data_IF_845446612981
#
_entry.id   IF_845446612981
#
_cell.length_a   1.000
_cell.length_b   1.000
_cell.length_c   1.000
_cell.angle_alpha   90.00
_cell.angle_beta   90.00
_cell.angle_gamma   90.00
#
_symmetry.space_group_name_H-M   'P 1'
#
loop_
_entity.id
_entity.type
_entity.pdbx_description
1 polymer ?
#
# COMPACT_ATOMS: atom_id res chain seq x y z
N UNK A 1 1.10 7.52 -7.58
CA UNK A 1 1.84 8.53 -7.44
C UNK A 1 1.46 9.46 -8.17
N UNK A 2 1.73 10.63 -7.86
CA UNK A 2 1.27 12.12 -8.77
C UNK A 2 2.44 13.03 -8.87
N UNK A 3 3.14 13.83 -10.13
CA UNK A 3 3.63 14.13 -9.74
C UNK A 3 2.78 16.28 -10.13
N UNK A 4 3.43 17.02 -9.46
CA UNK A 4 2.08 18.24 -9.01
C UNK A 4 2.98 19.43 -9.15
N UNK A 5 2.62 20.44 -9.88
CA UNK A 5 3.46 21.62 -9.82
C UNK A 5 3.89 22.41 -10.75
N UNK A 6 4.08 23.68 -11.14
CA UNK A 6 3.50 24.55 -12.54
C UNK A 6 4.86 25.28 -12.53
N UNK A 7 5.97 24.73 -11.73
CA UNK A 7 7.61 25.86 -11.78
C UNK A 7 8.07 24.67 -11.09
N UNK A 8 9.72 24.91 -11.20
CA UNK A 8 10.41 24.06 -10.76
C UNK A 8 10.49 24.32 -9.28
N UNK A 9 10.39 25.37 -8.59
CA UNK A 9 9.87 25.44 -6.94
C UNK A 9 9.05 24.88 -6.81
N UNK A 10 7.95 24.88 -7.30
CA UNK A 10 6.31 24.31 -6.84
C UNK A 10 6.61 22.36 -7.56
N UNK A 11 7.59 21.95 -7.58
CA UNK A 11 7.48 20.51 -8.12
C UNK A 11 7.29 19.99 -7.31
N UNK A 12 6.69 18.69 -6.73
CA UNK A 12 6.57 17.79 -5.35
C UNK A 12 5.98 16.29 -6.34
N UNK A 13 6.07 15.49 -5.89
CA UNK A 13 5.38 14.06 -5.73
C UNK A 13 4.28 14.09 -4.44
N UNK A 14 3.13 13.56 -4.95
CA UNK A 14 2.15 13.56 -4.35
C UNK A 14 1.91 11.82 -3.96
N UNK A 15 2.16 11.19 -2.90
CA UNK A 15 1.47 9.87 -2.87
C UNK A 15 0.23 10.23 -1.91
N UNK A 16 -1.08 9.09 -2.79
CA UNK A 16 -2.43 9.34 -2.16
C UNK A 16 -2.45 7.72 -2.06
N UNK A 17 -1.30 6.76 -2.05
CA UNK A 17 -1.87 5.14 -1.73
C UNK A 17 -2.17 5.25 0.01
N UNK A 18 -1.38 5.86 1.19
CA UNK A 18 -2.04 5.86 2.26
C UNK A 18 -3.30 6.53 2.69
N UNK A 19 -3.88 5.44 3.57
CA UNK A 19 -5.86 6.26 3.78
C UNK A 19 -5.28 7.43 5.41
N UNK A 20 -6.02 7.89 5.45
CA UNK A 20 -6.17 8.66 6.65
C UNK A 20 -5.70 8.07 7.89
N UNK A 21 -5.80 6.97 8.45
CA UNK A 21 -5.47 6.46 9.52
C UNK A 21 -3.96 5.89 9.55
N UNK A 22 -3.39 6.10 8.58
CA UNK A 22 -1.96 5.69 8.84
C UNK A 22 -0.93 6.29 9.64
N UNK A 23 -0.23 5.18 9.73
CA UNK A 23 0.63 5.93 10.68
C UNK A 23 1.44 6.97 9.98
N UNK A 24 1.56 8.22 9.73
CA UNK A 24 2.60 9.01 9.37
C UNK A 24 3.84 9.01 8.98
N UNK A 25 4.40 8.91 9.91
CA UNK A 25 6.02 8.28 10.11
C UNK A 25 6.29 7.11 9.66
N UNK A 26 5.45 6.04 9.50
CA UNK A 26 5.98 4.96 8.63
C UNK A 26 5.80 5.08 7.36
N UNK A 27 5.07 5.70 7.14
CA UNK A 27 4.26 6.18 5.76
C UNK A 27 5.35 7.09 5.04
N UNK A 28 6.04 8.28 5.56
CA UNK A 28 7.03 8.75 5.06
C UNK A 28 8.91 8.25 4.75
N UNK A 29 8.61 7.26 6.27
CA UNK A 29 10.05 6.51 6.45
C UNK A 29 9.77 5.64 5.34
N UNK A 30 8.98 5.01 4.45
CA UNK A 30 8.49 3.61 3.65
C UNK A 30 8.85 4.93 2.36
N UNK A 31 8.15 5.84 1.86
CA UNK A 31 8.70 6.63 0.56
C UNK A 31 9.81 7.65 0.47
N UNK A 32 10.62 7.14 1.58
CA UNK A 32 12.19 7.89 1.41
C UNK A 32 12.93 6.55 1.18
N UNK A 33 12.44 5.72 2.07
CA UNK A 33 13.21 4.00 1.49
C UNK A 33 13.20 3.95 0.40
N UNK A 34 12.00 3.76 -0.24
CA UNK A 34 11.93 2.97 -1.69
C UNK A 34 12.65 4.53 -2.37
N UNK A 35 12.57 5.32 -2.06
CA UNK A 35 13.08 6.65 -3.43
C UNK A 35 14.53 6.01 -3.24
N UNK A 36 15.76 6.23 -2.17
CA UNK A 36 16.88 5.90 -1.99
C UNK A 36 17.01 4.79 -2.34
N UNK A 37 16.03 3.73 -2.51
CA UNK A 37 16.35 2.09 -3.02
C UNK A 37 16.42 2.45 -4.61
N UNK A 38 15.27 2.99 -4.92
CA UNK A 38 15.32 2.95 -6.35
C UNK A 38 16.20 4.22 -6.85
N UNK A 39 16.68 4.48 -6.59
CA UNK A 39 18.31 5.96 -7.06
C UNK A 39 19.05 4.76 -6.74
N UNK A 40 19.65 3.97 -5.54
CA UNK A 40 20.53 3.20 -5.53
C UNK A 40 20.74 1.92 -6.77
N UNK A 41 19.67 1.37 -7.17
CA UNK A 41 19.36 0.62 -8.27
C UNK A 41 19.33 1.18 -9.52
N UNK A 42 19.76 2.64 -9.60
CA UNK A 42 19.22 3.09 -11.45
C UNK A 42 18.01 2.90 -11.76
N UNK A 43 16.71 2.46 -10.93
CA UNK A 43 16.05 2.22 -12.06
C UNK A 43 15.65 2.91 -12.84
N UNK A 44 14.64 2.42 -14.41
CA UNK A 44 15.00 3.49 -14.96
C UNK A 44 13.20 4.21 -14.96
N UNK A 45 13.51 5.63 -15.27
CA UNK A 45 12.22 6.23 -15.20
C UNK A 45 10.90 5.63 -16.37
N UNK A 46 9.87 5.10 -15.62
CA UNK A 46 8.56 5.11 -16.81
C UNK A 46 8.04 6.31 -17.16
N UNK A 47 7.56 6.35 -18.23
CA UNK A 47 7.25 6.94 -19.32
C UNK A 47 5.86 7.95 -18.07
N UNK A 48 5.86 9.28 -18.36
CA UNK A 48 4.53 9.71 -17.26
C UNK A 48 3.03 9.00 -18.03
N UNK A 49 2.16 8.45 -17.44
CA UNK A 49 1.15 8.27 -17.82
C UNK A 49 -0.05 9.76 -18.24
N UNK A 50 -0.45 9.92 -19.24
CA UNK A 50 -1.20 10.54 -19.77
C UNK A 50 -2.58 10.45 -19.54
N UNK A 51 -3.60 11.07 -18.98
CA UNK A 51 -5.38 10.88 -18.95
C UNK A 51 -5.86 10.83 -17.77
N UNK A 52 -6.78 9.80 -17.92
CA UNK A 52 -7.21 8.73 -16.64
C UNK A 52 -6.69 7.66 -16.26
N UNK A 53 -6.00 8.30 -15.10
CA UNK A 53 -5.21 6.50 -14.45
C UNK A 53 -6.25 6.10 -14.23
N UNK A 54 -7.18 5.87 -13.64
CA UNK A 54 -8.39 4.62 -13.44
C UNK A 54 -8.21 3.70 -14.20
N UNK A 55 -8.05 4.50 -15.50
CA UNK A 55 -8.43 3.59 -17.16
C UNK A 55 -7.05 2.51 -17.43
N UNK A 56 -6.04 2.88 -16.97
CA UNK A 56 -4.95 2.02 -17.18
C UNK A 56 -4.67 0.59 -16.87
N UNK A 57 -4.24 0.06 -17.27
CA UNK A 57 -3.89 -1.38 -17.02
C UNK A 57 -2.80 -2.19 -16.50
N UNK A 58 -2.28 -0.73 -15.65
CA UNK A 58 -0.61 -0.86 -15.42
C UNK A 58 -0.86 -1.81 -13.74
N UNK A 59 0.37 -1.74 -12.85
CA UNK A 59 0.57 -2.25 -11.98
C UNK A 59 -0.44 -1.64 -11.33
N UNK A 60 -1.02 -2.12 -9.84
CA UNK A 60 -2.36 -1.94 -9.01
C UNK A 60 -1.31 -2.29 -7.74
N UNK A 61 -1.70 -1.42 -6.93
CA UNK A 61 -1.87 -1.26 -5.49
C UNK A 61 -2.40 -2.50 -4.68
N UNK A 62 -2.26 -3.08 -3.70
CA UNK A 62 -3.05 -4.12 -3.45
C UNK A 62 -4.13 -3.50 -2.72
N UNK A 63 -5.99 -4.12 -3.58
CA UNK A 63 -7.02 -3.84 -2.94
C UNK A 63 -7.13 -4.44 -1.76
N UNK A 64 -6.65 -5.97 -1.12
CA UNK A 64 -7.61 -6.40 0.63
C UNK A 64 -5.98 -6.15 1.43
N UNK A 65 -6.53 -6.05 2.58
CA UNK A 65 -5.03 -6.07 3.60
C UNK A 65 -4.58 -7.50 3.72
N UNK A 66 -5.43 -8.87 2.98
CA UNK A 66 -5.06 -9.93 2.83
C UNK A 66 -3.49 -9.70 1.98
N UNK A 67 -4.05 -9.44 0.55
CA UNK A 67 -2.88 -9.13 -0.28
C UNK A 67 -1.52 -8.27 -0.17
N UNK A 68 -2.17 -7.09 0.31
CA UNK A 68 -1.49 -6.36 1.04
C UNK A 68 -0.16 -6.98 1.97
N UNK A 69 -0.86 -7.47 3.06
CA UNK A 69 0.60 -8.61 3.93
C UNK A 69 0.79 -9.15 3.12
N UNK A 70 0.68 -9.90 1.81
CA UNK A 70 1.06 -10.93 1.49
C UNK A 70 2.78 -10.27 1.21
N UNK A 71 2.12 -9.25 0.34
CA UNK A 71 3.50 -8.16 -0.48
C UNK A 71 4.33 -7.59 0.86
N UNK A 72 3.50 -7.12 1.94
CA UNK A 72 4.69 -6.75 3.03
C UNK A 72 5.67 -7.77 3.44
N UNK A 73 5.09 -8.96 3.79
CA UNK A 73 5.95 -10.20 4.66
C UNK A 73 7.11 -10.84 3.59
N UNK A 74 6.51 -10.06 1.85
CA UNK A 74 7.77 -11.00 1.06
C UNK A 74 8.64 -9.76 0.66
N UNK A 75 8.85 -8.50 1.19
CA UNK A 75 9.10 -7.17 0.55
C UNK A 75 11.07 -7.09 1.46
N UNK A 76 11.52 -7.67 0.25
CA UNK A 76 13.14 -7.58 0.83
C UNK A 76 13.44 -5.68 1.12
N UNK A 77 12.86 -5.26 0.25
CA UNK A 77 12.98 -3.86 0.28
C UNK A 77 12.54 -3.73 1.90
N UNK A 78 11.11 -3.78 2.30
CA UNK A 78 10.96 -3.39 4.07
C UNK A 78 11.52 -3.87 5.25
N UNK A 79 12.45 -5.13 4.70
CA UNK A 79 13.44 -6.17 5.77
C UNK A 79 14.45 -5.13 5.53
N UNK A 80 15.14 -4.57 4.79
CA UNK A 80 16.36 -3.88 4.53
C UNK A 80 15.89 -2.30 5.33
N UNK A 81 14.97 -1.82 5.30
CA UNK A 81 14.38 -0.76 5.50
C UNK A 81 13.94 -0.24 6.96
N UNK A 82 13.63 -1.55 7.79
CA UNK A 82 12.58 -1.46 8.62
C UNK A 82 13.34 -2.33 9.65
N UNK A 83 13.85 -3.26 9.39
CA UNK A 83 14.51 -4.62 9.92
C UNK A 83 13.57 -5.64 10.07
N UNK A 84 13.59 -6.81 10.31
CA UNK A 84 12.43 -8.41 10.67
C UNK A 84 11.59 -7.85 11.35
N UNK A 85 12.10 -7.29 12.48
CA UNK A 85 11.42 -7.07 13.83
C UNK A 85 9.56 -6.21 13.79
N UNK A 86 10.10 -4.75 12.77
CA UNK A 86 9.03 -3.87 12.60
C UNK A 86 8.70 -5.16 11.33
N UNK A 87 9.02 -5.23 10.74
CA UNK A 87 7.78 -6.24 9.58
C UNK A 87 6.96 -7.32 10.26
N UNK A 88 7.51 -7.98 11.08
CA UNK A 88 7.18 -9.17 11.62
C UNK A 88 5.64 -8.54 12.56
N UNK A 89 6.26 -7.53 13.30
CA UNK A 89 5.05 -6.67 14.50
C UNK A 89 4.09 -6.41 13.54
N UNK A 90 4.06 -5.43 12.44
CA UNK A 90 3.28 -4.90 11.38
C UNK A 90 2.03 -6.40 10.68
N UNK A 91 3.19 -7.18 10.35
CA UNK A 91 2.57 -8.42 10.10
C UNK A 91 1.81 -8.67 10.92
N UNK A 92 2.50 -9.40 11.87
CA UNK A 92 1.18 -9.38 13.32
C UNK A 92 -0.21 -9.04 13.54
N UNK A 93 -0.16 -7.78 12.97
CA UNK A 93 -1.14 -6.72 13.36
C UNK A 93 -1.89 -7.06 12.34
N UNK A 94 -1.72 -7.36 11.35
CA UNK A 94 -2.44 -7.62 10.21
C UNK A 94 -3.03 -8.59 10.28
N UNK A 95 -2.51 -9.67 10.85
CA UNK A 95 -3.23 -11.03 10.97
C UNK A 95 -4.24 -10.80 12.19
N UNK A 96 -3.80 -10.08 13.19
CA UNK A 96 -4.89 -10.20 13.96
C UNK A 96 -6.44 -9.86 13.71
N UNK A 97 -6.34 -8.40 12.60
CA UNK A 97 -7.36 -7.81 11.91
C UNK A 97 -8.35 -8.68 10.97
N UNK A 98 -7.20 -9.70 9.94
CA UNK A 98 -7.80 -10.43 9.58
C UNK A 98 -8.69 -11.68 10.25
N UNK A 99 -8.24 -12.12 10.95
CA UNK A 99 -8.79 -13.38 11.68
C UNK A 99 -9.84 -12.64 12.52
N UNK A 100 -9.83 -11.55 12.91
CA UNK A 100 -11.38 -11.13 13.86
C UNK A 100 -12.61 -10.87 12.63
N UNK A 101 -11.86 -10.37 11.60
CA UNK A 101 -12.90 -9.98 10.08
C UNK A 101 -13.24 -11.57 9.86
N UNK A 102 -12.53 -12.26 9.28
CA UNK A 102 -12.99 -13.81 9.15
C UNK A 102 -13.46 -14.59 10.54
N UNK A 103 -13.47 -14.27 11.25
CA UNK A 103 -14.81 -14.60 12.34
C UNK A 103 -15.62 -13.75 12.33
N UNK A 104 -16.12 -12.60 11.74
CA UNK A 104 -17.33 -11.64 11.77
C UNK A 104 -17.97 -12.30 10.77
N UNK A 105 -19.55 -12.35 11.82
CA UNK A 105 -20.83 -12.37 10.41
C UNK A 105 -21.12 -11.05 9.87
N UNK A 106 -21.02 -11.33 8.30
CA UNK A 106 -21.36 -9.73 7.89
C UNK A 106 -22.74 -9.76 7.65
N UNK A 107 -23.19 -8.23 7.79
CA UNK A 107 -24.27 -8.14 7.33
C UNK A 107 -25.16 -9.07 5.52
N UNK A 108 -24.11 -9.00 5.05
CA UNK A 108 -24.35 -9.41 3.58
C UNK A 108 -24.79 -11.04 4.05
N UNK A 109 -24.05 -11.63 4.56
CA UNK A 109 -24.24 -12.89 4.87
C UNK A 109 -25.32 -13.28 5.72
N UNK A 110 -25.76 -12.33 6.79
CA UNK A 110 -27.24 -12.51 7.24
C UNK A 110 -28.31 -12.47 6.64
N UNK A 111 -28.50 -11.47 5.49
CA UNK A 111 -28.98 -11.23 4.12
C UNK A 111 -29.55 -12.31 3.61
N UNK A 112 -28.13 -13.28 3.09
CA UNK A 112 -27.96 -14.19 1.99
C UNK A 112 -28.77 -15.23 2.73
N UNK A 113 -28.60 -15.27 3.79
CA UNK A 113 -28.79 -16.48 4.53
C UNK A 113 -30.21 -17.14 5.01
N UNK A 114 -30.52 -15.84 5.26
CA UNK A 114 -32.11 -15.45 5.74
C UNK A 114 -32.89 -15.69 4.57
N UNK A 115 -32.81 -15.20 3.38
CA UNK A 115 -33.50 -15.80 1.94
C UNK A 115 -33.18 -16.86 1.66
N UNK A 116 -32.61 -17.93 1.78
CA UNK A 116 -31.94 -19.27 1.40
C UNK A 116 -32.45 -20.47 2.27
N UNK A 117 -33.27 -20.03 3.75
CA UNK A 117 -34.01 -21.02 4.56
C UNK A 117 -35.72 -20.98 3.93
#
# INVERSE_FOLDING_TARGET
>A
MRLVGHSPLSVRVENRVPGGDVNPYLAVAAMIAAGLAGIEAELPLEPAFEGNAYLDEGPRVPSTLRSALAAWQDSELARKAFGSDVVDHYANGARVELAAFDAAVTDWELQRGFERL
#
